data_IF_439145677707
#
_entry.id   IF_439145677707
#
_cell.length_a   1.000
_cell.length_b   1.000
_cell.length_c   1.000
_cell.angle_alpha   90.00
_cell.angle_beta   90.00
_cell.angle_gamma   90.00
#
_symmetry.space_group_name_H-M   'P 1'
#
loop_
_entity.id
_entity.type
_entity.pdbx_description
1 polymer ?
#
# COMPACT_ATOMS: atom_id res chain seq x y z
N UNK A 1 -16.66 36.66 42.98
CA UNK A 1 -16.10 35.67 41.73
C UNK A 1 -16.79 34.14 41.69
N UNK A 2 -17.49 33.95 40.71
CA UNK A 2 -18.05 32.58 40.70
C UNK A 2 -16.90 31.64 40.41
N UNK A 3 -16.44 30.54 40.28
CA UNK A 3 -15.71 29.72 39.56
C UNK A 3 -17.04 28.65 39.03
N UNK A 4 -17.08 28.88 37.83
CA UNK A 4 -17.97 27.66 37.15
C UNK A 4 -17.11 26.22 37.63
N UNK A 5 -18.17 25.72 38.28
CA UNK A 5 -18.45 23.46 38.04
C UNK A 5 -18.31 23.16 36.75
N UNK A 6 -17.71 22.38 36.51
CA UNK A 6 -17.93 21.77 35.29
C UNK A 6 -18.37 20.05 35.39
N UNK A 7 -19.76 20.01 34.94
CA UNK A 7 -20.35 18.85 35.07
C UNK A 7 -20.02 17.95 34.05
N UNK A 8 -19.42 16.59 35.24
CA UNK A 8 -19.22 15.81 34.15
C UNK A 8 -20.17 15.25 34.09
N UNK A 9 -21.00 15.31 32.86
CA UNK A 9 -22.24 14.76 32.33
C UNK A 9 -21.86 13.09 31.77
N UNK A 10 -21.95 12.04 32.56
CA UNK A 10 -21.69 10.95 31.95
C UNK A 10 -22.61 10.02 31.44
N UNK A 11 -22.37 10.50 30.21
CA UNK A 11 -23.18 10.02 29.08
C UNK A 11 -22.63 8.45 28.32
N UNK A 12 -23.17 7.22 29.29
CA UNK A 12 -22.77 6.36 28.49
C UNK A 12 -23.87 5.73 26.80
N UNK A 13 -22.79 6.33 25.99
CA UNK A 13 -23.23 6.06 24.47
C UNK A 13 -23.18 4.62 23.96
N UNK A 14 -24.15 4.04 23.92
CA UNK A 14 -24.21 2.84 23.13
C UNK A 14 -22.90 2.98 21.72
N UNK A 15 -22.23 2.15 21.77
CA UNK A 15 -21.23 2.48 20.27
C UNK A 15 -22.17 1.22 19.23
N UNK A 16 -23.06 2.52 18.63
CA UNK A 16 -23.56 2.01 17.48
C UNK A 16 -22.09 1.85 16.53
N UNK A 17 -22.17 0.88 15.98
CA UNK A 17 -21.33 0.28 14.92
C UNK A 17 -21.31 1.02 13.86
N UNK A 18 -21.10 2.00 13.77
CA UNK A 18 -21.51 3.14 12.47
C UNK A 18 -19.96 2.21 11.85
N UNK A 19 -20.07 1.92 11.03
CA UNK A 19 -19.25 1.34 9.78
C UNK A 19 -19.15 3.12 9.23
N UNK A 20 -17.90 3.72 9.99
CA UNK A 20 -17.89 5.13 9.26
C UNK A 20 -16.77 4.60 8.10
N UNK A 21 -17.22 4.05 6.97
CA UNK A 21 -17.31 4.06 5.91
C UNK A 21 -16.51 5.48 5.70
N UNK A 22 -15.81 6.11 5.18
CA UNK A 22 -14.95 7.05 5.00
C UNK A 22 -15.65 7.61 3.29
N UNK A 23 -16.46 8.34 3.36
CA UNK A 23 -17.45 8.56 2.53
C UNK A 23 -17.53 8.27 0.86
N UNK A 24 -16.76 6.99 0.36
CA UNK A 24 -16.51 6.58 -0.56
C UNK A 24 -17.55 5.28 -0.91
N UNK A 25 -18.95 6.03 -0.81
CA UNK A 25 -20.00 4.85 -0.90
C UNK A 25 -20.93 5.59 -2.57
N UNK A 26 -21.08 5.35 -3.27
CA UNK A 26 -21.36 5.70 -4.88
C UNK A 26 -22.80 5.86 -4.50
N UNK A 27 -23.33 4.15 -4.24
CA UNK A 27 -25.18 4.56 -4.14
C UNK A 27 -25.08 2.90 -3.45
N UNK A 28 -25.63 2.98 -2.64
CA UNK A 28 -26.29 2.25 -1.68
C UNK A 28 -27.73 1.76 -2.32
N UNK A 29 -27.73 0.46 -2.63
CA UNK A 29 -29.04 -0.14 -3.35
C UNK A 29 -29.30 -1.22 -1.79
N UNK A 30 -30.59 -0.84 -0.69
CA UNK A 30 -30.90 -1.48 0.15
C UNK A 30 -31.95 -2.34 -0.82
N UNK A 31 -31.58 -3.77 -0.46
CA UNK A 31 -31.95 -5.17 -0.65
C UNK A 31 -33.12 -5.66 0.19
N UNK A 32 -33.10 -5.01 1.99
CA UNK A 32 -33.69 -5.33 2.84
C UNK A 32 -33.34 -4.51 4.20
N UNK A 33 -33.89 -4.47 5.46
CA UNK A 33 -33.05 -3.95 6.60
C UNK A 33 -32.04 -4.53 7.02
N UNK A 34 -31.26 -5.23 6.55
CA UNK A 34 -30.12 -5.83 7.20
C UNK A 34 -28.92 -5.94 5.95
N UNK A 35 -29.80 -6.25 4.72
CA UNK A 35 -29.05 -6.35 3.28
C UNK A 35 -28.80 -5.02 2.67
N UNK A 36 -27.63 -4.65 1.95
CA UNK A 36 -27.73 -3.72 1.14
C UNK A 36 -26.28 -4.12 -0.04
N UNK A 37 -26.23 -3.44 -1.09
CA UNK A 37 -25.32 -3.40 -1.94
C UNK A 37 -24.49 -1.51 -2.04
N UNK A 38 -23.20 -1.77 -1.86
CA UNK A 38 -22.74 -0.67 -2.09
C UNK A 38 -21.69 -0.33 -3.59
N UNK A 39 -22.27 0.33 -4.09
CA UNK A 39 -21.48 0.43 -5.26
C UNK A 39 -20.90 1.44 -5.58
N UNK A 40 -19.63 1.65 -5.90
CA UNK A 40 -18.55 2.68 -6.00
C UNK A 40 -17.54 2.44 -7.28
N UNK A 41 -16.70 3.51 -7.51
CA UNK A 41 -15.24 2.80 -8.61
C UNK A 41 -14.93 4.17 -8.21
N UNK A 42 -13.52 3.67 -9.51
CA UNK A 42 -12.20 4.52 -8.85
C UNK A 42 -11.39 4.69 -10.39
N UNK A 43 -11.24 6.05 -10.97
CA UNK A 43 -10.54 6.40 -12.26
C UNK A 43 -9.10 7.22 -11.37
N UNK A 44 -8.18 6.69 -12.46
CA UNK A 44 -7.14 7.11 -11.89
C UNK A 44 -6.20 7.58 -12.98
N UNK A 45 -6.00 8.81 -13.99
CA UNK A 45 -5.27 8.80 -15.14
C UNK A 45 -4.24 9.51 -14.65
N UNK A 46 -3.04 9.39 -15.78
CA UNK A 46 -1.95 10.21 -15.76
C UNK A 46 -1.07 10.68 -16.54
N UNK A 47 -0.92 12.14 -17.21
CA UNK A 47 0.52 12.17 -18.09
C UNK A 47 1.42 12.06 -17.25
N UNK A 48 2.75 11.57 -17.91
CA UNK A 48 3.79 10.92 -17.29
C UNK A 48 4.84 11.75 -18.58
N UNK A 49 6.07 12.57 -18.02
CA UNK A 49 6.90 12.88 -18.91
C UNK A 49 8.34 12.81 -17.97
N UNK A 50 8.57 11.47 -18.95
CA UNK A 50 9.69 10.18 -18.25
C UNK A 50 10.93 9.79 -19.19
N UNK A 51 11.71 9.58 -18.21
CA UNK A 51 13.06 9.63 -19.14
C UNK A 51 13.14 7.61 -19.01
N UNK A 52 13.18 6.90 -20.36
CA UNK A 52 13.85 5.41 -20.54
C UNK A 52 14.53 5.62 -21.52
N UNK A 53 14.80 4.34 -21.71
CA UNK A 53 15.90 3.93 -22.99
C UNK A 53 14.61 2.87 -24.24
N UNK A 54 14.30 4.12 -24.79
CA UNK A 54 13.24 3.76 -25.64
C UNK A 54 13.74 2.60 -27.37
N UNK A 55 14.79 2.51 -27.58
CA UNK A 55 15.60 1.88 -28.97
C UNK A 55 16.25 1.09 -28.27
N UNK A 56 16.53 0.95 -27.24
CA UNK A 56 17.17 -0.22 -27.06
C UNK A 56 19.00 -0.05 -26.71
N UNK A 57 19.73 1.21 -27.45
CA UNK A 57 21.03 1.32 -27.25
C UNK A 57 21.82 1.67 -26.07
N UNK A 58 20.89 1.75 -24.76
CA UNK A 58 21.22 1.89 -23.05
C UNK A 58 21.25 3.24 -22.70
N UNK A 59 20.78 4.82 -23.49
CA UNK A 59 20.79 5.62 -23.32
C UNK A 59 19.29 6.08 -22.89
N UNK A 60 19.03 6.99 -21.84
CA UNK A 60 17.85 7.64 -21.93
C UNK A 60 17.25 8.31 -22.17
N UNK A 61 15.88 8.57 -23.25
CA UNK A 61 15.35 9.84 -23.50
C UNK A 61 14.02 10.08 -23.05
N UNK A 62 13.94 11.65 -23.31
CA UNK A 62 13.06 12.00 -22.66
C UNK A 62 11.26 12.02 -23.48
N UNK A 63 10.15 10.92 -23.26
CA UNK A 63 9.29 10.96 -23.50
C UNK A 63 8.00 11.35 -22.59
N UNK A 64 7.07 11.30 -23.14
CA UNK A 64 5.64 11.52 -22.90
C UNK A 64 4.79 10.47 -22.98
N UNK A 65 4.13 9.79 -21.88
CA UNK A 65 2.90 8.34 -21.82
C UNK A 65 1.96 8.99 -21.38
N UNK A 66 0.57 8.25 -21.61
CA UNK A 66 -0.20 9.09 -20.93
C UNK A 66 -1.31 7.45 -20.40
N UNK A 67 -1.19 7.43 -19.29
CA UNK A 67 -1.71 6.31 -18.80
C UNK A 67 -2.76 6.16 -17.77
N UNK A 68 -3.72 5.24 -17.80
CA UNK A 68 -4.97 4.80 -16.81
C UNK A 68 -4.70 3.73 -15.72
N UNK A 69 -3.83 4.36 -15.05
CA UNK A 69 -3.23 3.81 -13.64
C UNK A 69 -4.03 2.88 -12.85
N UNK A 70 -5.39 2.99 -12.95
CA UNK A 70 -6.07 2.65 -12.37
C UNK A 70 -7.69 2.74 -12.72
N UNK A 71 -8.78 1.65 -13.16
CA UNK A 71 -9.54 1.96 -13.44
C UNK A 71 -10.78 0.43 -12.50
N UNK A 72 -11.05 1.24 -11.27
CA UNK A 72 -11.67 0.41 -10.75
C UNK A 72 -13.36 -0.03 -10.57
N UNK A 73 -14.43 -0.79 -10.28
CA UNK A 73 -15.56 -1.04 -10.32
C UNK A 73 -15.59 -1.74 -8.68
N UNK A 74 -16.01 -1.67 -7.43
CA UNK A 74 -16.06 -1.60 -6.39
C UNK A 74 -17.50 -2.18 -5.55
N UNK A 75 -18.01 -2.97 -5.32
CA UNK A 75 -18.98 -3.51 -4.61
C UNK A 75 -18.75 -4.47 -3.29
N UNK A 76 -19.46 -3.58 -2.21
CA UNK A 76 -19.75 -4.24 -0.86
C UNK A 76 -20.97 -4.99 -0.65
N UNK A 77 -21.07 -6.44 -0.68
CA UNK A 77 -22.56 -6.73 -0.16
C UNK A 77 -22.42 -6.82 0.94
N UNK A 78 -23.50 -6.19 1.90
CA UNK A 78 -23.57 -6.68 3.38
C UNK A 78 -24.98 -7.56 3.34
N UNK A 79 -24.75 -8.75 3.64
CA UNK A 79 -25.84 -9.25 3.96
C UNK A 79 -26.81 -9.53 5.68
N UNK A 80 -25.42 -9.16 6.38
CA UNK A 80 -26.28 -8.53 7.68
C UNK A 80 -25.03 -7.72 8.50
N UNK A 81 -25.16 -7.81 9.66
CA UNK A 81 -24.41 -7.00 10.62
C UNK A 81 -22.68 -7.84 11.18
N UNK A 82 -22.88 -9.82 10.59
CA UNK A 82 -22.00 -10.36 10.86
C UNK A 82 -20.96 -10.93 9.27
N UNK A 83 -22.20 -10.65 8.29
CA UNK A 83 -21.52 -11.14 7.29
C UNK A 83 -21.57 -10.02 5.89
N UNK A 84 -20.34 -9.74 5.38
CA UNK A 84 -20.31 -8.88 3.95
C UNK A 84 -19.68 -9.81 3.03
N UNK A 85 -19.49 -9.40 2.13
CA UNK A 85 -18.89 -9.75 0.49
C UNK A 85 -18.11 -8.30 -0.41
N UNK A 86 -16.98 -8.66 -0.14
CA UNK A 86 -16.55 -7.35 -1.11
C UNK A 86 -15.47 -7.47 -2.56
N UNK A 87 -15.84 -7.04 -3.57
CA UNK A 87 -15.47 -7.36 -4.71
C UNK A 87 -14.64 -5.87 -5.43
N UNK A 88 -13.14 -6.26 -6.62
CA UNK A 88 -13.10 -5.03 -7.01
C UNK A 88 -12.62 -5.39 -8.27
N UNK A 89 -12.65 -4.77 -9.06
CA UNK A 89 -11.44 -4.85 -10.59
C UNK A 89 -10.59 -4.27 -10.51
N UNK A 90 -9.85 -4.28 -11.37
CA UNK A 90 -8.93 -3.86 -11.91
C UNK A 90 -8.47 -3.35 -13.22
N UNK A 91 -8.29 -2.33 -13.85
CA UNK A 91 -7.68 -2.39 -15.05
C UNK A 91 -6.20 -2.59 -15.06
N UNK A 92 -5.78 -3.40 -16.13
CA UNK A 92 -4.54 -3.74 -16.25
C UNK A 92 -3.87 -3.07 -17.79
N UNK A 93 -2.88 -2.18 -18.02
CA UNK A 93 -2.60 -1.65 -19.51
C UNK A 93 -2.19 -3.29 -19.75
N UNK A 94 -1.84 -3.79 -21.23
CA UNK A 94 -1.95 -4.78 -21.93
C UNK A 94 -0.60 -4.11 -22.81
N UNK A 95 0.43 -4.58 -22.72
CA UNK A 95 1.31 -3.93 -22.97
C UNK A 95 2.04 -4.12 -24.53
N UNK A 96 0.90 -4.43 -25.42
CA UNK A 96 0.29 -4.72 -27.00
C UNK A 96 -0.38 -4.15 -27.71
N UNK A 97 -0.49 -2.41 -26.82
CA UNK A 97 -1.30 -1.98 -27.95
C UNK A 97 -2.67 -2.28 -28.47
N UNK A 98 -3.29 -3.28 -27.69
CA UNK A 98 -4.97 -3.75 -27.97
C UNK A 98 -5.95 -3.41 -27.01
N UNK A 99 -5.71 -2.54 -25.98
CA UNK A 99 -6.56 -2.52 -25.32
C UNK A 99 -6.32 -2.83 -23.40
N UNK A 100 -6.94 -2.53 -22.83
CA UNK A 100 -6.15 -2.91 -21.43
C UNK A 100 -7.23 -3.99 -21.05
N UNK A 101 -6.95 -5.12 -19.71
CA UNK A 101 -7.76 -5.92 -19.47
C UNK A 101 -8.35 -5.75 -18.28
N UNK A 102 -9.24 -5.97 -17.79
CA UNK A 102 -9.91 -5.90 -16.90
C UNK A 102 -10.16 -7.26 -15.86
N UNK A 103 -9.51 -7.25 -14.40
CA UNK A 103 -9.53 -8.48 -13.73
C UNK A 103 -9.45 -7.98 -12.48
N UNK A 104 -10.06 -9.32 -11.41
CA UNK A 104 -10.02 -9.03 -10.00
C UNK A 104 -9.44 -8.82 -9.18
N UNK A 105 -9.19 -8.41 -8.38
CA UNK A 105 -8.20 -8.03 -7.53
C UNK A 105 -8.46 -7.71 -6.27
N UNK A 106 -9.81 -7.57 -5.31
CA UNK A 106 -10.07 -8.71 -4.25
C UNK A 106 -11.69 -8.79 -4.65
N UNK A 107 -11.83 -10.36 -3.39
CA UNK A 107 -12.53 -10.78 -3.75
C UNK A 107 -12.75 -12.13 -2.31
N UNK A 108 -13.49 -11.26 -1.49
CA UNK A 108 -13.37 -11.80 -0.11
C UNK A 108 -14.42 -11.53 0.52
N UNK A 109 -14.97 -12.35 1.59
CA UNK A 109 -16.00 -12.58 2.05
C UNK A 109 -15.55 -12.57 3.66
N UNK A 110 -16.01 -11.03 4.75
CA UNK A 110 -15.94 -10.83 5.89
C UNK A 110 -16.90 -11.42 6.77
N UNK A 111 -16.68 -12.02 8.16
CA UNK A 111 -17.43 -12.53 8.89
C UNK A 111 -17.24 -11.98 9.89
N UNK A 112 -17.56 -10.87 10.88
CA UNK A 112 -17.53 -10.24 11.82
C UNK A 112 -18.17 -10.72 13.33
N UNK A 113 -16.88 -11.00 14.08
CA UNK A 113 -18.13 -11.48 15.27
C UNK A 113 -17.75 -10.08 16.60
N UNK A 114 -17.13 -9.50 16.72
CA UNK A 114 -16.91 -8.32 17.23
C UNK A 114 -15.67 -7.55 16.62
N UNK A 115 -15.37 -6.46 17.21
CA UNK A 115 -14.66 -5.59 16.71
C UNK A 115 -12.76 -5.83 17.27
N UNK A 116 -12.80 -6.89 17.93
CA UNK A 116 -11.55 -7.73 17.97
C UNK A 116 -11.53 -9.04 17.19
N UNK A 117 -12.27 -9.35 16.73
CA UNK A 117 -11.95 -10.65 16.01
C UNK A 117 -13.22 -10.57 14.39
N UNK A 118 -12.59 -10.64 13.69
CA UNK A 118 -12.91 -10.88 12.17
C UNK A 118 -11.94 -11.16 10.94
N UNK A 119 -12.63 -12.06 10.91
CA UNK A 119 -12.41 -12.83 9.86
C UNK A 119 -12.03 -12.39 8.19
N UNK A 120 -11.36 -11.81 7.54
CA UNK A 120 -11.41 -11.62 5.86
C UNK A 120 -10.67 -13.19 5.26
N UNK A 121 -11.45 -13.41 4.58
CA UNK A 121 -11.21 -15.02 3.86
C UNK A 121 -11.48 -14.57 2.30
N UNK A 122 -10.27 -15.00 1.40
CA UNK A 122 -10.69 -14.92 0.12
C UNK A 122 -9.33 -13.92 -0.71
N UNK A 123 -9.34 -13.53 -1.78
CA UNK A 123 -8.12 -12.51 -2.33
C UNK A 123 -8.23 -11.06 -1.52
N UNK A 124 -7.09 -10.57 -1.11
CA UNK A 124 -6.59 -9.24 -0.45
C UNK A 124 -5.29 -9.34 -0.43
N UNK A 125 -5.16 -7.98 -0.10
CA UNK A 125 -3.47 -8.02 0.47
C UNK A 125 -3.41 -8.27 1.19
N UNK A 126 -2.60 -9.28 1.42
CA UNK A 126 -1.40 -9.88 2.74
C UNK A 126 -1.40 -8.31 3.74
N UNK A 127 -1.63 -8.26 5.03
CA UNK A 127 -0.86 -7.12 5.61
C UNK A 127 0.70 -7.20 6.09
N UNK A 128 1.32 -7.13 5.20
CA UNK A 128 3.20 -7.14 5.36
C UNK A 128 3.72 -5.69 6.00
N UNK A 129 3.61 -4.89 6.12
CA UNK A 129 3.63 -3.14 6.31
C UNK A 129 2.49 -2.53 6.43
N UNK A 130 2.94 -1.26 6.65
CA UNK A 130 1.88 -0.11 6.62
C UNK A 130 1.33 0.00 5.51
N UNK A 131 2.22 0.14 4.48
CA UNK A 131 1.63 0.63 3.14
C UNK A 131 1.06 -0.74 2.10
N UNK A 132 1.21 -1.59 2.75
CA UNK A 132 -0.27 -3.05 2.31
C UNK A 132 -1.45 -2.82 2.73
N UNK A 133 -1.42 -2.60 4.10
CA UNK A 133 -2.60 -2.00 4.79
C UNK A 133 -3.15 -0.70 3.85
N UNK A 134 -2.33 0.28 3.73
CA UNK A 134 -3.15 1.48 3.11
C UNK A 134 -3.91 1.62 1.89
N UNK A 135 -4.95 2.30 1.84
CA UNK A 135 -5.29 2.27 0.50
C UNK A 135 -5.22 3.24 -0.35
N UNK A 136 -4.95 2.62 -1.63
CA UNK A 136 -4.75 3.37 -2.74
C UNK A 136 -5.33 4.54 -3.06
N UNK A 137 -6.96 4.79 -2.46
CA UNK A 137 -7.73 6.32 -2.36
C UNK A 137 -7.19 7.17 -1.61
N UNK A 138 -5.91 6.94 -0.78
CA UNK A 138 -5.94 7.65 0.30
C UNK A 138 -3.96 8.12 0.53
N UNK A 139 -3.68 8.09 -0.43
CA UNK A 139 -2.10 8.01 -0.54
C UNK A 139 -1.96 9.57 -0.50
N UNK A 140 -1.05 10.02 0.67
CA UNK A 140 -0.40 10.86 -0.16
C UNK A 140 0.57 11.76 -1.02
N UNK A 141 1.26 11.06 -1.01
CA UNK A 141 2.13 11.27 -2.63
C UNK A 141 1.16 11.02 -3.92
N UNK A 142 1.74 10.59 -4.98
CA UNK A 142 0.96 9.84 -6.24
C UNK A 142 0.84 8.70 -6.15
N UNK A 143 2.17 8.04 -6.13
CA UNK A 143 2.20 6.26 -5.26
C UNK A 143 2.22 6.18 -3.99
N UNK A 144 2.82 4.63 -3.98
CA UNK A 144 3.24 4.01 -2.81
C UNK A 144 4.84 4.57 -2.87
N UNK A 145 5.68 4.70 -1.47
CA UNK A 145 7.14 4.25 -1.55
C UNK A 145 7.11 2.93 -2.55
N UNK A 146 8.41 2.77 -3.48
CA UNK A 146 8.51 2.09 -4.76
C UNK A 146 8.91 0.44 -4.12
N UNK A 147 9.31 0.29 -3.01
CA UNK A 147 9.90 -0.90 -2.39
C UNK A 147 8.62 -1.44 -1.65
N UNK A 148 7.22 -0.42 -1.16
CA UNK A 148 6.52 -0.88 -0.16
C UNK A 148 4.84 -1.35 -1.10
N UNK A 149 5.19 -1.58 -2.43
CA UNK A 149 4.23 -1.40 -3.62
C UNK A 149 3.37 -2.81 -3.74
N UNK A 150 4.26 -3.92 -3.67
CA UNK A 150 3.85 -5.26 -4.56
C UNK A 150 3.68 -6.27 -3.08
N UNK A 151 3.09 -7.64 -3.36
CA UNK A 151 2.65 -8.54 -2.14
C UNK A 151 3.93 -9.51 -2.58
N UNK A 152 4.94 -9.54 -1.04
CA UNK A 152 5.73 -9.95 -0.49
C UNK A 152 6.67 -9.24 -1.62
N UNK A 153 6.99 -7.94 -0.18
CA UNK A 153 7.44 -6.66 -0.78
C UNK A 153 8.54 -6.46 -1.88
N UNK A 154 9.67 -7.32 -1.55
CA UNK A 154 10.71 -7.07 -2.35
C UNK A 154 10.96 -8.53 -2.60
N UNK A 155 9.80 -9.68 -2.95
CA UNK A 155 9.79 -10.96 -3.98
C UNK A 155 9.56 -10.62 -5.51
N UNK A 156 9.40 -9.21 -5.68
CA UNK A 156 8.36 -8.69 -6.64
C UNK A 156 8.52 -7.14 -7.23
N UNK A 157 9.70 -6.61 -7.27
CA UNK A 157 10.81 -5.85 -7.77
C UNK A 157 9.99 -4.21 -6.82
N UNK A 158 10.88 -3.76 -6.92
CA UNK A 158 10.87 -2.15 -6.66
C UNK A 158 10.44 -1.46 -7.82
N UNK A 159 9.59 0.04 -7.59
CA UNK A 159 8.89 0.66 -8.12
C UNK A 159 9.62 1.98 -8.41
N UNK A 160 10.20 2.42 -9.31
CA UNK A 160 9.96 4.09 -10.10
C UNK A 160 8.91 4.42 -10.89
N UNK A 161 9.15 6.31 -11.02
CA UNK A 161 8.47 6.59 -11.88
C UNK A 161 7.36 6.76 -10.91
N UNK A 162 7.22 7.26 -9.57
CA UNK A 162 5.87 7.00 -8.49
C UNK A 162 5.68 5.80 -9.12
N UNK A 163 6.14 4.95 -8.61
CA UNK A 163 5.62 3.12 -8.91
C UNK A 163 4.56 3.10 -9.62
N UNK A 164 4.83 3.33 -10.97
CA UNK A 164 4.35 3.02 -11.99
C UNK A 164 5.34 2.30 -12.94
N UNK A 165 6.65 1.85 -12.88
CA UNK A 165 7.63 1.11 -13.50
C UNK A 165 8.55 0.74 -12.75
N UNK A 166 9.08 -1.19 -12.99
CA UNK A 166 10.09 -1.98 -12.17
C UNK A 166 11.56 -1.24 -12.39
N UNK A 167 12.26 -1.04 -11.05
CA UNK A 167 13.75 -0.97 -11.81
C UNK A 167 14.18 -2.24 -11.54
N UNK A 168 14.59 -2.32 -12.83
CA UNK A 168 15.10 -3.68 -13.41
C UNK A 168 15.83 -4.58 -12.70
N UNK A 169 16.62 -3.94 -12.06
CA UNK A 169 17.47 -4.44 -11.21
C UNK A 169 17.23 -4.57 -9.38
N UNK A 170 16.37 -4.17 -9.07
CA UNK A 170 15.92 -4.32 -8.20
C UNK A 170 14.93 -5.86 -7.97
N UNK A 171 15.30 -7.02 -8.79
CA UNK A 171 14.64 -7.85 -9.38
C UNK A 171 14.71 -9.64 -8.77
N UNK A 172 13.83 -10.04 -7.81
CA UNK A 172 14.42 -11.49 -7.28
C UNK A 172 13.88 -12.38 -8.28
N UNK A 173 12.91 -12.19 -9.41
CA UNK A 173 12.15 -12.98 -10.21
C UNK A 173 11.18 -13.58 -9.48
N UNK A 174 10.45 -13.56 -8.52
CA UNK A 174 9.72 -14.44 -8.36
C UNK A 174 7.61 -14.12 -8.71
N UNK A 175 7.77 -12.68 -9.24
CA UNK A 175 6.67 -12.40 -10.36
C UNK A 175 6.31 -13.71 -11.40
N UNK A 176 6.70 -14.72 -11.44
CA UNK A 176 6.59 -15.44 -12.25
C UNK A 176 5.67 -16.80 -11.88
N UNK A 177 6.57 -16.34 -10.64
CA UNK A 177 5.58 -18.06 -9.40
C UNK A 177 4.82 -17.76 -8.38
N UNK A 178 4.34 -16.39 -8.06
CA UNK A 178 3.03 -15.70 -7.57
C UNK A 178 1.80 -15.21 -8.39
N UNK A 179 0.87 -16.31 -7.83
CA UNK A 179 -0.37 -16.22 -8.53
C UNK A 179 -1.02 -14.62 -9.07
N UNK A 180 -0.30 -13.77 -7.77
CA UNK A 180 -1.33 -12.57 -8.06
C UNK A 180 -0.13 -11.70 -7.41
N UNK A 181 0.36 -10.27 -8.25
CA UNK A 181 1.81 -9.75 -7.84
C UNK A 181 1.23 -9.28 -6.75
N UNK A 182 0.13 -8.34 -6.93
CA UNK A 182 -0.30 -7.52 -5.55
C UNK A 182 -1.37 -8.12 -4.43
N UNK A 183 -1.69 -9.02 -4.46
CA UNK A 183 -2.87 -9.65 -3.80
C UNK A 183 -2.41 -11.07 -3.40
N UNK A 184 -3.21 -11.86 -2.39
CA UNK A 184 -2.55 -13.11 -1.88
C UNK A 184 -4.14 -13.91 -1.59
N UNK A 185 -4.25 -15.07 -1.70
CA UNK A 185 -5.89 -15.60 -1.44
C UNK A 185 -5.00 -16.30 -0.34
N UNK A 186 -6.23 -16.11 0.96
CA UNK A 186 -5.70 -16.82 2.21
C UNK A 186 -7.11 -16.06 3.04
N UNK A 187 -6.63 -16.02 4.01
CA UNK A 187 -7.68 -16.22 5.68
C UNK A 187 -6.62 -15.09 6.42
N UNK A 188 -6.85 -13.86 6.99
CA UNK A 188 -7.05 -12.85 7.75
C UNK A 188 -7.70 -13.15 8.89
N UNK A 189 -7.33 -13.06 10.22
CA UNK A 189 -7.69 -12.98 11.47
C UNK A 189 -7.41 -11.32 11.70
N UNK A 190 -8.21 -10.22 11.65
CA UNK A 190 -8.59 -8.60 12.42
C UNK A 190 -9.10 -8.59 13.60
N UNK A 191 -8.29 -7.75 14.39
CA UNK A 191 -9.08 -7.06 14.97
C UNK A 191 -8.52 -5.57 15.74
N UNK A 192 -9.90 -4.78 16.14
CA UNK A 192 -9.43 -3.47 16.03
C UNK A 192 -10.21 -3.28 17.61
N UNK A 193 -10.10 -1.96 18.30
CA UNK A 193 -10.53 -1.68 19.34
C UNK A 193 -9.68 -0.76 20.73
N UNK A 194 -10.23 -0.19 21.23
CA UNK A 194 -10.06 1.46 22.64
C UNK A 194 -9.28 -0.02 23.54
N UNK A 195 -8.35 0.60 23.81
CA UNK A 195 -7.44 0.24 25.50
C UNK A 195 -7.41 1.41 26.19
N UNK A 196 -7.70 2.77 25.76
CA UNK A 196 -8.39 3.79 26.80
C UNK A 196 -9.16 4.23 25.96
N UNK A 197 -9.23 5.42 26.39
CA UNK A 197 -9.44 7.20 25.40
C UNK A 197 -9.06 7.79 24.22
N UNK A 198 -7.54 6.91 24.58
CA UNK A 198 -6.47 7.88 24.03
C UNK A 198 -5.56 6.71 23.39
N UNK A 199 -5.65 5.58 23.78
CA UNK A 199 -5.06 4.32 22.87
C UNK A 199 -5.60 3.20 22.54
N UNK A 200 -5.30 3.03 21.21
CA UNK A 200 -6.26 2.30 20.32
C UNK A 200 -5.18 1.29 19.91
N UNK A 201 -5.86 -0.14 20.02
CA UNK A 201 -4.93 -1.48 19.26
C UNK A 201 -5.46 -1.64 18.02
N UNK A 202 -5.20 -2.53 17.05
CA UNK A 202 -5.59 -2.97 15.93
C UNK A 202 -4.37 -3.90 15.33
N UNK A 203 -4.49 -4.85 14.89
CA UNK A 203 -4.14 -6.16 14.70
C UNK A 203 -4.38 -7.24 13.84
N UNK A 204 -3.56 -8.12 13.02
CA UNK A 204 -3.74 -9.07 12.01
C UNK A 204 -2.55 -9.92 11.89
N UNK A 205 -3.36 -11.10 11.48
CA UNK A 205 -2.82 -12.39 11.76
C UNK A 205 -3.18 -13.30 9.85
N UNK A 206 -2.18 -13.31 9.77
CA UNK A 206 -3.35 -13.95 8.25
C UNK A 206 -2.19 -15.05 7.79
N UNK A 207 -2.84 -15.79 6.96
CA UNK A 207 -2.55 -17.16 6.15
C UNK A 207 -2.51 -17.14 5.06
N UNK A 208 -1.62 -17.17 4.15
CA UNK A 208 -2.17 -17.34 2.21
C UNK A 208 -1.09 -18.41 1.54
N UNK A 209 -1.72 -18.47 0.61
CA UNK A 209 -1.20 -19.76 -0.32
C UNK A 209 0.38 -18.91 -0.99
N UNK A 210 1.04 -17.97 -0.69
CA UNK A 210 2.20 -17.36 -1.14
C UNK A 210 2.72 -17.74 -2.84
N UNK A 211 3.79 -17.93 -2.83
CA UNK A 211 4.70 -18.31 -3.92
C UNK A 211 4.50 -20.02 -3.99
N UNK A 212 4.01 -20.20 -5.02
CA UNK A 212 4.15 -21.37 -5.21
C UNK A 212 5.10 -21.92 -6.22
N UNK A 213 6.20 -22.43 -5.96
CA UNK A 213 7.50 -22.90 -7.01
C UNK A 213 6.82 -24.00 -7.99
N UNK A 214 7.13 -23.44 -8.94
CA UNK A 214 7.14 -25.07 -9.71
C UNK A 214 8.14 -25.73 -9.77
N UNK A 215 7.62 -27.17 -9.39
CA UNK A 215 8.76 -28.34 -8.98
C UNK A 215 8.91 -28.73 -7.30
N UNK A 216 8.75 -27.76 -6.71
CA UNK A 216 8.32 -27.92 -5.24
C UNK A 216 6.95 -28.43 -4.82
N UNK A 217 6.71 -29.53 -4.29
CA UNK A 217 5.85 -30.48 -3.39
C UNK A 217 5.42 -30.07 -2.45
N UNK A 218 6.47 -29.02 -1.38
CA UNK A 218 5.68 -28.87 -0.14
C UNK A 218 4.44 -28.29 0.20
N UNK A 219 4.35 -26.90 -1.07
CA UNK A 219 2.93 -26.65 -0.40
C UNK A 219 3.57 -25.15 0.46
N UNK A 220 4.35 -24.78 1.15
CA UNK A 220 4.09 -24.03 2.36
C UNK A 220 3.60 -22.87 2.16
N UNK A 221 2.76 -22.64 3.09
CA UNK A 221 1.73 -20.86 3.48
C UNK A 221 2.81 -20.25 3.77
N UNK A 222 2.38 -19.08 3.63
CA UNK A 222 2.52 -17.44 3.67
C UNK A 222 2.41 -17.04 4.99
N UNK A 223 2.29 -16.79 6.02
CA UNK A 223 2.34 -16.23 7.26
C UNK A 223 2.74 -14.35 7.41
N UNK A 224 1.61 -14.23 7.50
CA UNK A 224 2.02 -12.38 8.26
C UNK A 224 0.91 -12.40 9.50
N UNK A 225 1.94 -11.37 10.01
CA UNK A 225 1.62 -10.88 11.26
C UNK A 225 1.83 -9.20 11.41
N UNK A 226 0.92 -8.59 11.85
CA UNK A 226 0.80 -7.06 12.28
C UNK A 226 -0.04 -6.24 13.49
N UNK A 227 1.08 -5.57 13.79
CA UNK A 227 0.36 -5.02 15.30
C UNK A 227 0.38 -3.17 15.09
N UNK A 228 -0.46 -2.23 15.64
CA UNK A 228 -0.28 -0.83 15.40
C UNK A 228 -0.80 -0.65 16.70
N UNK A 229 -0.35 -0.05 17.26
CA UNK A 229 -0.84 1.26 18.53
C UNK A 229 -0.65 2.88 17.53
N UNK A 230 -2.22 3.22 17.73
CA UNK A 230 -2.58 4.66 17.51
C UNK A 230 -2.69 5.37 19.18
N UNK A 231 -2.25 6.54 19.36
CA UNK A 231 -2.67 7.65 20.12
C UNK A 231 -3.65 8.56 19.61
N UNK A 232 -4.28 8.91 20.94
CA UNK A 232 -5.54 9.80 20.46
C UNK A 232 -6.70 9.19 19.37
N UNK A 233 -6.49 9.57 17.96
CA UNK A 233 -7.40 9.11 17.33
C UNK A 233 -7.04 7.72 16.72
N UNK A 234 -7.96 7.04 16.84
CA UNK A 234 -7.63 5.54 16.25
C UNK A 234 -7.58 5.07 14.89
N UNK A 235 -7.08 4.12 14.32
CA UNK A 235 -7.01 3.86 13.14
C UNK A 235 -7.79 2.71 12.56
N UNK A 236 -9.22 2.70 13.19
CA UNK A 236 -10.07 1.45 13.47
C UNK A 236 -10.41 0.29 12.30
N UNK A 237 -10.24 0.51 11.03
CA UNK A 237 -10.30 0.01 9.98
C UNK A 237 -9.66 -0.99 9.69
N UNK A 238 -10.03 -1.93 8.62
CA UNK A 238 -8.50 -3.20 8.03
C UNK A 238 -7.70 -2.41 7.24
N UNK A 239 -7.73 -1.25 6.64
CA UNK A 239 -7.11 -0.66 5.85
C UNK A 239 -7.13 1.33 6.37
N UNK A 240 -6.05 2.10 6.26
CA UNK A 240 -5.49 2.95 6.85
C UNK A 240 -4.98 3.96 5.32
N UNK A 241 -5.31 5.14 6.04
CA UNK A 241 -5.02 6.00 4.82
C UNK A 241 -3.23 6.77 5.07
N UNK A 242 -2.72 6.92 4.33
CA UNK A 242 -1.51 8.15 4.45
C UNK A 242 -1.44 9.52 4.37
N UNK A 243 -2.82 9.92 4.24
CA UNK A 243 -3.38 11.19 5.35
C UNK A 243 -4.43 11.23 5.33
N UNK A 244 -5.18 11.49 6.06
CA UNK A 244 -6.63 12.11 6.43
C UNK A 244 -6.97 13.43 6.63
N UNK A 245 -6.21 14.01 6.20
CA UNK A 245 -6.78 15.85 5.72
C UNK A 245 -6.58 16.42 6.67
N UNK A 246 -6.72 16.69 7.98
CA UNK A 246 -6.97 16.89 9.35
C UNK A 246 -8.35 16.00 9.78
N UNK A 247 -8.46 15.37 9.25
CA UNK A 247 -9.91 14.79 9.99
C UNK A 247 -9.55 13.77 11.09
N UNK A 248 -7.79 13.69 11.34
CA UNK A 248 -8.01 13.02 12.93
C UNK A 248 -6.60 13.69 13.16
N UNK A 249 -6.52 13.62 14.95
CA UNK A 249 -5.41 14.37 15.55
C UNK A 249 -4.83 12.59 15.97
N UNK A 250 -3.31 11.65 14.86
CA UNK A 250 -3.33 10.40 15.47
C UNK A 250 -1.58 10.41 15.68
N UNK A 251 -1.09 9.54 16.36
CA UNK A 251 0.38 9.03 16.57
C UNK A 251 0.09 7.31 16.39
N UNK A 252 0.57 6.62 15.12
CA UNK A 252 0.79 5.38 15.06
C UNK A 252 1.89 4.62 15.60
N UNK A 253 2.15 3.64 15.72
CA UNK A 253 3.44 2.93 16.05
C UNK A 253 3.12 1.58 15.33
N UNK A 254 3.75 1.07 14.39
CA UNK A 254 3.57 -0.23 13.53
C UNK A 254 4.75 -1.67 13.78
N UNK A 255 4.31 -2.66 14.07
CA UNK A 255 5.58 -3.58 13.41
C UNK A 255 4.72 -4.74 13.11
N UNK A 256 5.42 -5.58 11.77
CA UNK A 256 4.57 -5.96 11.21
C UNK A 256 5.98 -7.69 10.31
N UNK A 257 5.46 -9.07 11.01
CA UNK A 257 6.38 -9.88 10.10
C UNK A 257 5.44 -10.42 9.11
N UNK A 258 6.50 -10.92 7.70
CA UNK A 258 5.77 -11.69 7.02
C UNK A 258 6.82 -12.63 6.42
N UNK A 259 6.75 -13.88 6.28
CA UNK A 259 7.74 -15.16 5.92
C UNK A 259 6.10 -16.12 5.30
N UNK A 260 7.48 -16.98 4.55
CA UNK A 260 7.51 -18.25 3.72
C UNK A 260 8.60 -19.28 3.51
N UNK A 261 8.63 -20.03 3.47
CA UNK A 261 9.54 -21.29 3.55
C UNK A 261 9.25 -21.59 1.96
N UNK A 262 10.40 -21.93 1.59
CA UNK A 262 11.04 -22.65 0.13
C UNK A 262 10.05 -21.30 -1.42
N UNK A 263 10.65 -20.37 -1.15
CA UNK A 263 9.74 -19.25 -2.21
C UNK A 263 10.68 -19.36 -3.75
N UNK A 264 11.88 -19.79 -3.35
CA UNK A 264 12.62 -19.32 -4.83
C UNK A 264 13.56 -20.91 -5.16
N UNK A 265 14.16 -21.06 -5.48
CA UNK A 265 14.90 -22.04 -6.21
C UNK A 265 16.40 -21.61 -5.55
N UNK A 266 17.40 -22.10 -4.93
CA UNK A 266 18.64 -21.85 -4.55
C UNK A 266 20.03 -22.47 -5.76
N UNK A 267 21.18 -21.45 -5.70
CA UNK A 267 22.07 -21.56 -6.42
C UNK A 267 22.77 -23.36 -6.08
N UNK A 268 23.02 -22.92 -5.20
CA UNK A 268 23.51 -24.08 -3.95
C UNK A 268 22.64 -25.02 -4.08
N UNK A 269 21.41 -25.49 -4.96
CA UNK A 269 20.41 -26.50 -4.44
C UNK A 269 19.56 -26.36 -2.91
N UNK A 270 18.24 -26.96 -3.72
CA UNK A 270 17.03 -26.47 -2.74
C UNK A 270 16.43 -25.26 -2.95
N UNK A 271 15.72 -24.72 -1.87
CA UNK A 271 15.36 -23.54 -2.34
C UNK A 271 15.23 -22.57 -0.80
N UNK A 272 15.27 -21.04 -1.17
CA UNK A 272 15.51 -20.45 0.14
C UNK A 272 14.22 -19.79 0.20
N UNK A 273 14.21 -19.49 1.46
CA UNK A 273 13.07 -18.55 2.37
C UNK A 273 12.33 -17.21 2.01
N UNK A 274 11.76 -16.98 2.85
CA UNK A 274 11.32 -15.50 2.44
C UNK A 274 10.82 -15.09 3.71
N UNK A 275 11.59 -13.73 4.50
CA UNK A 275 11.30 -13.40 5.85
C UNK A 275 11.42 -11.94 5.93
N UNK A 276 10.07 -11.49 6.13
CA UNK A 276 10.66 -9.73 5.50
C UNK A 276 9.94 -9.22 7.19
N UNK A 277 10.64 -8.11 7.57
CA UNK A 277 10.25 -7.41 8.59
C UNK A 277 10.31 -5.71 8.36
N UNK A 278 9.25 -5.46 9.37
CA UNK A 278 9.17 -3.73 8.76
C UNK A 278 8.40 -3.46 10.11
N UNK A 279 8.68 -2.04 10.46
CA UNK A 279 8.65 -0.88 11.37
C UNK A 279 8.02 0.64 10.97
N UNK A 280 6.99 0.27 11.84
CA UNK A 280 6.59 1.92 11.34
C UNK A 280 6.37 2.97 11.93
N UNK A 281 6.34 4.48 11.40
CA UNK A 281 5.33 5.39 12.80
C UNK A 281 4.42 6.28 11.39
N UNK A 282 3.72 6.78 12.35
CA UNK A 282 2.57 7.69 11.41
C UNK A 282 2.39 8.68 12.61
N UNK A 283 2.18 9.88 11.72
CA UNK A 283 1.71 11.42 12.56
C UNK A 283 0.74 11.89 12.22
N UNK A 284 -0.25 12.48 12.05
CA UNK A 284 -1.23 13.55 11.74
C UNK A 284 -1.71 14.35 13.17
N UNK A 285 -1.29 15.55 12.48
CA UNK A 285 -0.99 16.77 14.02
C UNK A 285 -1.37 18.01 13.31
N UNK A 286 -2.82 18.62 14.07
CA UNK A 286 -2.92 19.96 13.63
C UNK A 286 -2.18 20.81 14.14
N UNK A 287 -1.56 21.57 13.25
CA UNK A 287 -0.20 22.49 12.90
C UNK A 287 -0.86 24.34 12.08
N UNK A 288 -0.82 24.42 13.26
CA UNK A 288 -1.01 26.15 12.76
C UNK A 288 -2.53 26.32 12.09
N UNK A 289 -2.54 26.74 10.85
CA UNK A 289 -3.52 26.94 9.75
C UNK A 289 -4.01 25.50 9.48
N UNK A 290 -3.16 25.06 9.73
CA UNK A 290 -3.33 23.26 8.70
C UNK A 290 -2.93 22.42 9.62
N UNK A 291 -2.53 21.22 9.06
CA UNK A 291 -2.43 19.92 9.44
C UNK A 291 -1.22 19.26 8.76
N UNK A 292 -0.18 18.96 9.82
CA UNK A 292 1.17 18.07 9.31
C UNK A 292 0.44 16.58 9.33
N UNK A 293 1.00 16.23 8.25
CA UNK A 293 1.01 14.56 8.17
C UNK A 293 3.01 14.19 7.62
N UNK A 294 2.85 12.92 8.75
CA UNK A 294 4.25 12.30 8.72
C UNK A 294 4.14 11.01 8.59
N UNK A 295 5.02 10.03 7.55
CA UNK A 295 4.85 8.59 7.73
C UNK A 295 6.68 8.15 7.67
N UNK A 296 6.81 7.22 8.37
CA UNK A 296 8.05 6.99 7.62
C UNK A 296 7.91 4.95 7.91
N UNK A 297 8.71 4.62 7.67
CA UNK A 297 8.90 2.77 7.68
C UNK A 297 10.57 2.52 7.58
N UNK A 298 10.91 1.39 8.22
CA UNK A 298 12.12 0.88 7.74
C UNK A 298 11.78 -0.34 7.49
N UNK A 299 12.29 -1.15 6.75
CA UNK A 299 11.74 -2.62 6.10
C UNK A 299 13.10 -3.51 5.86
N UNK A 300 13.15 -4.79 6.02
CA UNK A 300 14.47 -5.64 6.39
C UNK A 300 13.39 -6.72 5.39
N UNK A 301 14.59 -7.44 4.53
CA UNK A 301 13.91 -8.47 3.58
C UNK A 301 15.10 -9.61 3.51
N UNK A 302 15.19 -10.36 3.98
CA UNK A 302 15.92 -12.18 3.56
C UNK A 302 15.16 -13.14 2.82
N UNK A 303 16.37 -13.63 2.00
CA UNK A 303 15.74 -14.34 0.71
C UNK A 303 16.63 -15.59 0.79
N UNK A 304 17.55 -15.73 1.96
CA UNK A 304 18.43 -16.54 1.79
C UNK A 304 19.58 -16.73 1.00
N UNK A 305 19.75 -15.39 0.62
CA UNK A 305 20.61 -14.95 -0.64
C UNK A 305 20.76 -16.39 -1.57
N UNK A 306 19.77 -16.86 -2.11
CA UNK A 306 19.38 -18.16 -2.77
C UNK A 306 20.00 -18.34 -4.27
N UNK A 307 19.65 -16.99 -4.76
CA UNK A 307 20.43 -16.97 -6.15
C UNK A 307 20.75 -15.46 -6.63
N UNK A 308 21.78 -15.08 -7.61
CA UNK A 308 22.09 -13.60 -7.58
C UNK A 308 20.64 -12.39 -7.97
N UNK A 309 19.44 -13.18 -8.24
CA UNK A 309 18.31 -12.05 -8.29
C UNK A 309 18.05 -12.03 -6.85
N UNK A 310 18.34 -12.62 -6.09
CA UNK A 310 17.47 -12.80 -4.88
C UNK A 310 18.34 -11.56 -3.88
N UNK A 311 19.78 -11.68 -4.17
CA UNK A 311 20.63 -11.10 -3.53
C UNK A 311 20.30 -9.48 -3.67
N UNK A 312 20.25 -8.90 -5.36
CA UNK A 312 19.51 -7.40 -5.77
C UNK A 312 18.24 -7.37 -4.88
N UNK A 313 17.93 -7.58 -4.53
CA UNK A 313 16.09 -7.79 -3.74
C UNK A 313 16.15 -7.61 -2.52
N UNK A 314 16.92 -8.61 -1.91
CA UNK A 314 17.25 -8.71 -0.23
C UNK A 314 18.03 -7.84 0.09
N UNK A 315 17.71 -7.15 1.38
CA UNK A 315 18.83 -6.21 2.07
C UNK A 315 17.75 -5.22 2.75
N UNK A 316 18.25 -4.07 2.92
CA UNK A 316 17.52 -3.03 3.94
C UNK A 316 16.97 -1.78 4.17
N UNK A 317 16.31 -1.13 4.10
CA UNK A 317 15.88 0.49 3.88
C UNK A 317 14.64 1.14 5.06
N UNK A 318 14.46 2.28 4.22
CA UNK A 318 13.50 3.15 4.67
C UNK A 318 13.21 3.72 3.89
N UNK A 319 11.68 4.75 3.88
CA UNK A 319 11.29 5.91 3.59
C UNK A 319 10.54 6.35 4.40
N UNK A 320 10.54 7.51 4.11
CA UNK A 320 9.86 8.81 4.89
C UNK A 320 9.23 9.95 3.98
N UNK A 321 7.84 10.10 4.24
CA UNK A 321 7.39 11.07 3.40
C UNK A 321 6.47 12.04 4.61
N UNK A 322 5.61 12.93 3.99
CA UNK A 322 5.31 14.17 5.27
C UNK A 322 4.82 15.35 4.19
N UNK A 323 3.56 15.66 4.34
CA UNK A 323 2.86 16.82 3.85
C UNK A 323 2.16 18.27 4.53
N UNK A 324 1.82 19.25 4.22
CA UNK A 324 1.08 20.09 4.79
C UNK A 324 -0.25 20.66 4.53
N UNK A 325 -1.32 20.29 4.53
CA UNK A 325 -2.72 19.86 4.33
C UNK A 325 -3.31 21.55 4.78
N UNK A 326 -3.45 22.17 3.87
CA UNK A 326 -4.14 23.82 4.45
C UNK A 326 -4.93 24.12 3.21
N UNK A 327 -6.20 24.90 3.20
CA UNK A 327 -7.16 25.29 2.65
C UNK A 327 -7.31 24.18 1.03
N UNK A 328 -7.70 22.77 1.06
CA UNK A 328 -7.47 22.19 0.09
C UNK A 328 -6.25 21.80 -0.64
N UNK A 329 -5.06 22.67 -0.39
CA UNK A 329 -3.82 22.19 -0.95
C UNK A 329 -3.17 21.36 0.01
N UNK A 330 -2.14 20.31 -0.41
CA UNK A 330 -0.60 19.56 0.32
C UNK A 330 0.25 19.30 -0.85
N UNK A 331 1.19 19.84 -0.33
CA UNK A 331 2.24 19.98 -0.85
C UNK A 331 2.93 19.08 -0.08
N UNK A 332 3.73 18.15 -0.47
CA UNK A 332 4.85 16.56 0.00
C UNK A 332 6.03 16.34 -0.86
N UNK A 333 6.59 15.82 0.21
CA UNK A 333 8.18 15.31 0.28
C UNK A 333 7.61 13.80 0.59
N UNK A 334 8.82 13.28 -0.27
CA UNK A 334 8.77 11.78 0.16
C UNK A 334 10.46 11.42 -0.24
N UNK A 335 11.32 10.79 0.56
CA UNK A 335 12.70 9.99 0.25
C UNK A 335 12.07 8.48 0.16
N UNK A 336 12.82 7.84 0.11
CA UNK A 336 13.07 6.49 0.04
C UNK A 336 14.56 6.04 0.05
N UNK A 337 15.30 4.64 0.64
CA UNK A 337 16.67 4.25 0.00
C UNK A 337 16.35 2.95 0.52
N UNK A 338 17.09 2.07 -0.54
CA UNK A 338 17.14 0.55 0.29
C UNK A 338 18.82 0.10 -0.36
N UNK A 339 19.19 -0.40 0.51
CA UNK A 339 20.93 -1.23 0.25
C UNK A 339 20.49 -2.29 0.07
N UNK A 340 20.99 -3.27 -0.91
CA UNK A 340 21.04 -4.57 -1.34
C UNK A 340 22.12 -5.54 -0.84
N UNK A 341 22.18 -7.01 -1.06
CA UNK A 341 23.08 -7.68 -0.38
C UNK A 341 23.77 -7.97 -1.25
N UNK A 342 23.72 -7.38 -2.64
CA UNK A 342 23.97 -7.77 -4.25
C UNK A 342 25.86 -7.18 -4.25
N UNK A 343 26.66 -7.93 -4.11
CA UNK A 343 27.93 -7.90 -3.90
C UNK A 343 28.97 -6.39 -5.08
N UNK A 344 27.97 -6.52 -5.79
CA UNK A 344 28.38 -5.21 -7.13
C UNK A 344 27.50 -3.88 -6.78
N UNK A 345 26.36 -3.91 -5.49
CA UNK A 345 25.78 -2.41 -5.39
C UNK A 345 24.52 -2.68 -6.19
N UNK A 346 24.51 -3.69 -6.83
CA UNK A 346 23.02 -4.14 -7.91
C UNK A 346 21.51 -4.11 -7.51
N UNK A 347 20.84 -3.16 -7.19
CA UNK A 347 20.14 -3.64 -6.51
C UNK A 347 19.46 -2.16 -5.64
N UNK A 348 20.43 -1.77 -5.28
CA UNK A 348 20.92 -0.13 -4.64
C UNK A 348 20.01 0.89 -5.06
N UNK A 349 19.20 1.49 -4.48
CA UNK A 349 18.66 3.08 -4.64
C UNK A 349 18.32 4.10 -4.01
N UNK A 350 18.94 5.18 -4.10
CA UNK A 350 17.23 6.30 -3.01
C UNK A 350 16.30 6.81 -4.56
N UNK A 351 15.50 7.37 -4.12
CA UNK A 351 14.29 7.97 -4.48
C UNK A 351 14.14 9.24 -3.66
N UNK A 352 14.38 10.09 -4.46
CA UNK A 352 13.98 11.54 -4.30
C UNK A 352 12.15 12.23 -5.13
N UNK A 353 11.26 12.53 -4.20
CA UNK A 353 10.20 12.70 -4.39
C UNK A 353 9.33 13.90 -3.81
N UNK A 354 9.07 14.87 -4.62
CA UNK A 354 8.45 16.58 -4.62
C UNK A 354 7.08 16.75 -4.90
N UNK A 355 6.04 17.05 -4.57
CA UNK A 355 5.25 17.41 -4.93
C UNK A 355 3.61 18.25 -4.29
N UNK A 356 2.61 18.42 -4.79
CA UNK A 356 1.24 18.88 -4.24
C UNK A 356 0.09 18.42 -5.31
N UNK A 357 -0.37 18.24 -4.09
CA UNK A 357 -1.83 17.90 -4.58
C UNK A 357 -3.32 18.98 -4.05
N UNK A 358 -4.14 18.87 -4.84
CA UNK A 358 -5.55 19.86 -4.86
C UNK A 358 -6.53 18.76 -4.68
N UNK A 359 -7.28 19.21 -3.43
CA UNK A 359 -8.76 18.66 -3.05
C UNK A 359 -9.80 19.22 -3.38
N UNK A 360 -10.42 18.69 -4.77
CA UNK A 360 -11.52 19.04 -5.07
C UNK A 360 -13.36 18.89 -4.22
N UNK A 361 -12.66 17.55 -3.40
CA UNK A 361 -13.50 17.06 -3.09
C UNK A 361 -12.67 15.98 -2.09
N UNK A 362 -12.21 16.31 -1.23
CA UNK A 362 -11.26 15.61 -0.59
C UNK A 362 -10.38 14.52 -1.35
N UNK A 363 -10.40 13.12 -0.71
CA UNK A 363 -9.79 11.86 -1.67
C UNK A 363 -10.63 11.50 -2.83
N UNK A 364 -12.19 11.64 -2.33
CA UNK A 364 -13.21 11.51 -4.10
C UNK A 364 -12.71 12.18 -5.01
N UNK A 365 -12.06 13.65 -5.32
CA UNK A 365 -11.75 14.10 -6.32
C UNK A 365 -10.79 14.80 -5.99
N UNK A 366 -9.25 14.43 -6.43
CA UNK A 366 -8.25 15.38 -6.49
C UNK A 366 -7.35 15.03 -7.53
N UNK A 367 -6.37 16.23 -7.98
CA UNK A 367 -5.43 16.05 -8.85
C UNK A 367 -3.87 16.52 -7.92
N UNK A 368 -2.99 15.94 -8.31
CA UNK A 368 -1.78 16.10 -8.03
C UNK A 368 -0.33 15.98 -8.94
N UNK A 369 0.78 16.52 -8.71
CA UNK A 369 1.79 16.72 -9.79
C UNK A 369 3.06 16.16 -9.17
N UNK A 370 3.68 15.84 -9.47
CA UNK A 370 5.19 15.29 -8.96
C UNK A 370 6.28 15.43 -9.72
N UNK A 371 7.68 15.85 -8.90
CA UNK A 371 8.69 15.55 -9.68
C UNK A 371 9.25 14.23 -8.77
N UNK A 372 10.14 13.12 -9.50
CA UNK A 372 10.95 12.03 -8.66
C UNK A 372 12.29 12.06 -9.76
N UNK A 373 13.24 11.84 -8.59
CA UNK A 373 14.18 11.22 -8.98
C UNK A 373 14.98 10.05 -8.49
N UNK A 374 14.89 8.80 -9.34
CA UNK A 374 15.56 7.73 -8.73
C UNK A 374 16.86 7.79 -8.97
N UNK A 375 17.89 7.29 -8.12
CA UNK A 375 19.01 7.03 -8.63
C UNK A 375 19.63 5.74 -7.93
N UNK A 376 20.49 4.88 -9.02
CA UNK A 376 21.20 3.83 -8.46
C UNK A 376 22.77 3.55 -8.10
N UNK A 377 23.50 3.39 -7.45
CA UNK A 377 24.93 3.15 -7.15
C UNK A 377 26.02 3.02 -8.28
N UNK A 378 24.92 2.11 -9.47
CA UNK A 378 25.22 1.45 -10.41
C UNK A 378 24.78 1.76 -11.83
N UNK A 379 25.26 1.97 -12.75
CA UNK A 379 24.06 2.27 -14.03
C UNK A 379 23.23 1.06 -14.11
N UNK A 380 21.91 1.20 -14.44
CA UNK A 380 20.68 0.05 -14.45
C UNK A 380 21.15 -0.69 -15.75
N UNK A 381 20.51 -2.09 -15.18
CA UNK A 381 21.35 -3.12 -16.52
C UNK A 381 20.94 -3.18 -17.59
N UNK A 382 22.00 -3.00 -18.71
CA UNK A 382 21.88 -2.90 -20.04
C UNK A 382 21.89 -1.49 -20.31
N UNK A 383 22.05 -0.27 -19.93
CA UNK A 383 22.37 1.53 -20.13
C UNK A 383 23.78 2.17 -19.28
N UNK A 384 23.84 3.10 -20.02
CA UNK A 384 24.80 3.98 -19.66
C UNK A 384 24.22 4.86 -18.18
N UNK A 385 22.79 4.60 -17.81
CA UNK A 385 22.42 5.94 -17.01
C UNK A 385 22.11 5.38 -15.41
N UNK A 386 22.52 6.12 -14.44
CA UNK A 386 22.11 5.45 -13.08
C UNK A 386 21.64 6.46 -12.24
N UNK A 387 20.15 7.14 -13.41
CA UNK A 387 19.28 8.40 -12.84
C UNK A 387 18.31 7.94 -13.88
N UNK A 388 16.47 7.72 -12.70
CA UNK A 388 15.55 7.69 -14.28
C UNK A 388 14.94 9.41 -13.50
N UNK A 389 14.80 10.28 -14.02
CA UNK A 389 13.72 11.59 -13.29
C UNK A 389 12.54 11.48 -14.19
N UNK A 390 11.65 11.65 -13.65
CA UNK A 390 10.13 11.70 -13.38
C UNK A 390 9.26 12.66 -13.38
N UNK A 391 8.61 13.89 -14.08
CA UNK A 391 7.34 14.54 -14.04
C UNK A 391 5.88 14.07 -14.25
N UNK A 392 4.97 13.66 -13.49
CA UNK A 392 3.74 13.03 -13.43
C UNK A 392 2.58 14.33 -12.87
N UNK A 393 1.54 14.08 -13.55
CA UNK A 393 0.14 14.82 -12.91
C UNK A 393 -0.85 13.92 -13.50
N UNK A 394 -1.26 13.71 -11.87
CA UNK A 394 -2.49 12.49 -12.01
C UNK A 394 -3.99 13.04 -11.56
N UNK A 395 -5.02 12.69 -12.24
CA UNK A 395 -6.43 12.80 -12.08
C UNK A 395 -6.82 11.69 -11.19
N UNK A 396 -7.71 11.97 -9.58
CA UNK A 396 -7.88 10.82 -9.36
C UNK A 396 -9.33 11.47 -8.72
N UNK A 397 -10.25 9.90 -9.25
CA UNK A 397 -11.72 10.13 -8.66
C UNK A 397 -11.77 8.87 -8.06
N UNK A 398 -12.38 9.12 -6.87
CA UNK A 398 -13.05 7.73 -6.10
C UNK A 398 -14.49 8.43 -5.97
N UNK A 399 -15.45 7.27 -6.05
CA UNK A 399 -16.90 7.53 -5.32
C UNK A 399 -17.03 6.40 -5.23
#
# INVERSE_FOLDING_TARGET
MKTPKFLAVSTGLLASLVIAAPAWAGAELKIDDESSINLGFRAQALAKFIESDLDGDGSFEDYTDFQVRRARIRLLGKINKHISAFLQTEFGDDSAGGGGDVRMIDAFVRVNYNQWAQIYAGLNMAPSSRQSTTSSGGLMAIGRPGNNTKNLTWGTRSLGRFSTATIGDTASSLNGQATNSVRDMGVTLFGSGSLSDTSHLKYYLGFYDGIQVSGNSDRNLRMTARAQLNFFDAEAGYYNLSTYLGKKKTLGFGISYDVQDEVQAATAGGYGDYAYYSVDAFAEWPMGEGTLTAEAAFSDLDLDGANANALRSEGDGFYVQAGYFQNNWQPWVEYENWDSEATSGQGDYDAYRVGISYFFKGHNANVKAGFETVNSDINFSGTSEDSITSFIIGFFITY
#
